data_IF_565044930751
#
_entry.id   IF_565044930751
#
_cell.length_a   1.000
_cell.length_b   1.000
_cell.length_c   1.000
_cell.angle_alpha   90.00
_cell.angle_beta   90.00
_cell.angle_gamma   90.00
#
_symmetry.space_group_name_H-M   'P 1'
#
loop_
_entity.id
_entity.type
_entity.pdbx_description
1 polymer ?
#
# COMPACT_ATOMS: atom_id res chain seq x y z
N UNK A 1 39.22 -7.22 -21.38
CA UNK A 1 38.10 -7.89 -22.40
C UNK A 1 36.70 -7.60 -21.51
N UNK A 2 36.32 -6.72 -22.93
CA UNK A 2 34.99 -6.21 -22.63
C UNK A 2 33.87 -7.29 -23.03
N UNK A 3 32.65 -8.18 -22.18
CA UNK A 3 31.93 -8.67 -22.88
C UNK A 3 30.95 -8.25 -24.15
N UNK A 4 30.95 -8.36 -25.44
CA UNK A 4 29.73 -7.98 -26.30
C UNK A 4 28.05 -8.39 -26.12
N UNK A 5 27.89 -7.26 -25.76
CA UNK A 5 26.26 -7.34 -25.23
C UNK A 5 25.24 -7.36 -26.65
N UNK A 6 25.37 -9.20 -27.00
CA UNK A 6 24.23 -9.24 -28.19
C UNK A 6 22.95 -9.09 -27.70
N UNK A 7 22.64 -7.65 -28.48
CA UNK A 7 21.00 -7.16 -28.37
C UNK A 7 20.37 -7.93 -28.94
N UNK A 8 18.99 -8.80 -27.79
CA UNK A 8 18.48 -9.71 -28.44
C UNK A 8 17.23 -8.85 -29.28
N UNK A 9 17.13 -9.32 -30.54
CA UNK A 9 16.29 -8.66 -31.45
C UNK A 9 14.57 -9.18 -31.09
N UNK A 10 14.32 -9.81 -30.42
CA UNK A 10 13.10 -10.72 -30.32
C UNK A 10 12.27 -10.00 -29.65
N UNK A 11 12.23 -8.81 -28.56
CA UNK A 11 12.04 -8.34 -27.73
C UNK A 11 11.44 -7.43 -28.72
N UNK A 12 12.27 -6.32 -29.65
CA UNK A 12 11.73 -6.17 -30.40
C UNK A 12 10.77 -5.80 -31.31
N UNK A 13 10.85 -7.26 -31.88
CA UNK A 13 9.16 -7.10 -32.79
C UNK A 13 7.79 -7.89 -31.78
N UNK A 14 8.30 -8.31 -30.53
CA UNK A 14 6.94 -8.13 -29.66
C UNK A 14 6.50 -6.71 -29.09
N UNK A 15 7.09 -5.73 -29.36
CA UNK A 15 6.69 -4.31 -28.75
C UNK A 15 6.20 -3.55 -30.17
N UNK A 16 6.90 -4.18 -31.25
CA UNK A 16 6.28 -3.26 -32.66
C UNK A 16 4.22 -3.87 -32.68
N UNK A 17 4.35 -5.44 -32.52
CA UNK A 17 3.14 -5.92 -32.37
C UNK A 17 2.09 -5.39 -31.45
N UNK A 18 2.83 -5.23 -30.33
CA UNK A 18 1.83 -4.64 -29.00
C UNK A 18 1.31 -3.39 -29.99
N UNK A 19 2.44 -2.63 -30.50
CA UNK A 19 1.87 -1.04 -30.42
C UNK A 19 0.87 -0.52 -31.88
N UNK A 20 1.00 -2.04 -32.39
CA UNK A 20 0.02 -2.02 -33.72
C UNK A 20 -1.45 -2.44 -32.73
N UNK A 21 -1.64 -3.18 -32.25
CA UNK A 21 -2.77 -3.69 -30.88
C UNK A 21 -3.18 -2.33 -30.19
N UNK A 22 -2.23 -1.46 -29.96
CA UNK A 22 -2.65 -0.23 -29.19
C UNK A 22 -2.92 0.75 -30.24
N UNK A 23 -2.73 0.95 -31.21
CA UNK A 23 -2.91 2.13 -31.90
C UNK A 23 -4.89 1.63 -32.51
N UNK A 24 -4.75 0.59 -32.96
CA UNK A 24 -6.35 0.20 -33.56
C UNK A 24 -7.03 0.26 -31.95
N UNK A 25 -6.80 -0.23 -30.52
CA UNK A 25 -7.42 0.30 -29.36
C UNK A 25 -7.80 1.55 -29.37
N UNK A 26 -6.69 2.93 -29.41
CA UNK A 26 -7.02 4.01 -29.63
C UNK A 26 -8.00 4.47 -30.54
N UNK A 27 -7.68 4.45 -31.48
CA UNK A 27 -8.80 4.70 -33.12
C UNK A 27 -10.34 4.01 -32.28
N UNK A 28 -10.58 2.98 -32.17
CA UNK A 28 -12.03 2.03 -31.25
C UNK A 28 -12.65 3.66 -30.20
N UNK A 29 -11.85 3.57 -29.54
CA UNK A 29 -11.90 4.93 -28.16
C UNK A 29 -11.87 6.29 -28.90
N UNK A 30 -11.34 6.99 -30.30
CA UNK A 30 -11.74 7.74 -30.53
C UNK A 30 -12.94 7.95 -31.39
N UNK A 31 -13.61 6.74 -32.27
CA UNK A 31 -15.31 6.90 -32.42
C UNK A 31 -15.63 7.09 -31.97
N UNK A 32 -15.39 6.70 -30.34
CA UNK A 32 -16.72 6.62 -29.52
C UNK A 32 -17.05 7.96 -29.13
N UNK A 33 -16.10 8.79 -28.83
CA UNK A 33 -15.80 9.91 -28.11
C UNK A 33 -16.02 11.52 -29.10
N UNK A 34 -16.30 10.57 -30.31
CA UNK A 34 -16.85 12.32 -31.31
C UNK A 34 -18.12 12.41 -31.65
N UNK A 35 -18.79 11.34 -30.87
CA UNK A 35 -20.59 11.57 -31.02
C UNK A 35 -21.24 12.16 -29.88
N UNK A 36 -20.49 12.54 -28.89
CA UNK A 36 -21.07 12.98 -27.71
C UNK A 36 -20.58 14.57 -27.34
N UNK A 37 -20.17 15.45 -28.31
CA UNK A 37 -19.22 16.80 -27.92
C UNK A 37 -20.25 18.00 -29.03
N UNK A 38 -21.55 17.97 -27.95
CA UNK A 38 -22.43 19.11 -28.25
C UNK A 38 -23.02 19.63 -27.07
N UNK A 39 -22.59 20.58 -26.70
CA UNK A 39 -22.95 21.51 -25.40
C UNK A 39 -22.16 21.39 -24.45
N UNK A 40 -22.12 22.35 -23.39
CA UNK A 40 -22.80 23.43 -23.17
C UNK A 40 -22.24 24.18 -21.77
N UNK A 41 -21.40 25.42 -21.64
CA UNK A 41 -20.87 25.49 -20.19
C UNK A 41 -21.77 26.56 -19.32
N UNK A 42 -21.47 26.76 -17.87
CA UNK A 42 -21.79 27.90 -16.93
C UNK A 42 -22.95 27.01 -16.42
N UNK A 43 -23.25 27.86 -14.96
CA UNK A 43 -22.32 28.60 -14.39
C UNK A 43 -22.70 28.85 -12.61
N UNK A 44 -21.92 29.33 -11.76
CA UNK A 44 -22.18 29.58 -10.48
C UNK A 44 -23.48 29.72 -9.50
N UNK A 45 -23.04 29.43 -7.97
CA UNK A 45 -23.47 29.74 -7.26
C UNK A 45 -24.62 30.25 -6.10
N UNK A 46 -24.56 29.98 -4.96
CA UNK A 46 -25.11 30.46 -3.99
C UNK A 46 -25.79 29.50 -2.76
N UNK A 47 -24.92 29.08 -1.84
CA UNK A 47 -24.98 29.96 -0.06
C UNK A 47 -26.46 29.84 0.48
N UNK A 48 -27.28 28.80 1.08
CA UNK A 48 -27.40 29.44 2.76
C UNK A 48 -28.50 28.57 3.03
N UNK A 49 -28.84 27.90 4.05
CA UNK A 49 -28.21 28.52 5.16
C UNK A 49 -29.21 27.27 6.36
N UNK A 50 -28.37 27.09 7.32
CA UNK A 50 -29.11 26.43 8.37
C UNK A 50 -30.36 26.25 9.23
N UNK A 51 -31.03 25.80 9.16
CA UNK A 51 -31.77 26.18 10.54
C UNK A 51 -32.82 24.68 10.89
N UNK A 52 -32.61 24.54 12.21
CA UNK A 52 -33.35 23.09 12.63
C UNK A 52 -34.78 23.57 13.24
N UNK A 53 -35.25 21.89 13.80
CA UNK A 53 -36.33 21.84 14.74
C UNK A 53 -37.63 21.02 14.50
N UNK A 54 -37.98 19.96 14.95
CA UNK A 54 -39.03 19.34 15.85
C UNK A 54 -40.29 19.08 15.04
N UNK A 55 -40.53 17.99 15.14
CA UNK A 55 -41.68 17.05 15.58
C UNK A 55 -43.29 17.38 15.40
N UNK A 56 -43.69 16.51 15.10
CA UNK A 56 -44.93 15.98 15.28
C UNK A 56 -46.39 16.03 14.57
N UNK A 57 -46.97 14.71 15.07
CA UNK A 57 -48.47 14.85 14.35
C UNK A 57 -49.37 14.38 13.10
N UNK A 58 -49.44 13.15 12.82
CA UNK A 58 -49.98 12.44 12.10
C UNK A 58 -51.97 13.09 11.85
N UNK A 59 -52.31 13.31 10.66
CA UNK A 59 -53.66 12.99 10.03
C UNK A 59 -54.07 12.90 8.87
N UNK A 60 -54.66 11.66 8.77
CA UNK A 60 -55.08 11.04 7.47
C UNK A 60 -56.45 11.74 7.03
N UNK A 61 -55.88 12.44 5.83
CA UNK A 61 -56.79 12.36 4.63
C UNK A 61 -56.79 11.52 3.36
N UNK A 62 -57.66 11.47 3.27
CA UNK A 62 -58.13 10.35 1.80
C UNK A 62 -58.87 11.08 0.62
N UNK A 63 -57.96 11.32 -0.10
CA UNK A 63 -58.49 12.33 -1.56
C UNK A 63 -58.36 11.34 -2.69
N UNK A 64 -59.49 10.59 -3.49
CA UNK A 64 -59.19 10.42 -4.61
C UNK A 64 -58.89 11.03 -5.49
N UNK A 65 -57.88 10.98 -6.38
CA UNK A 65 -58.01 11.59 -7.68
C UNK A 65 -58.25 10.95 -8.87
N UNK A 66 -59.68 11.60 -9.64
CA UNK A 66 -59.96 11.12 -10.64
C UNK A 66 -59.17 11.09 -11.73
N UNK A 67 -58.61 10.62 -12.45
CA UNK A 67 -57.61 10.54 -13.21
C UNK A 67 -58.01 10.73 -14.74
N UNK A 68 -58.57 12.01 -15.63
CA UNK A 68 -58.80 12.36 -16.92
C UNK A 68 -57.68 12.26 -17.37
N UNK A 69 -57.79 10.84 -18.67
CA UNK A 69 -56.56 10.77 -19.58
C UNK A 69 -56.82 11.44 -20.81
N UNK A 70 -55.99 12.91 -20.73
CA UNK A 70 -55.63 13.40 -21.91
C UNK A 70 -54.86 12.58 -22.94
N UNK A 71 -55.45 11.97 -23.62
CA UNK A 71 -54.46 11.58 -24.93
C UNK A 71 -53.96 12.46 -26.17
N UNK A 72 -53.10 12.81 -26.24
CA UNK A 72 -52.32 13.81 -27.18
C UNK A 72 -51.70 13.03 -28.43
N UNK A 73 -52.41 13.00 -29.39
CA UNK A 73 -51.86 11.81 -30.67
C UNK A 73 -51.42 12.99 -31.63
N UNK A 74 -49.92 13.11 -31.41
CA UNK A 74 -49.21 13.61 -32.77
C UNK A 74 -49.40 15.32 -33.08
N UNK A 75 -48.67 15.75 -32.35
CA UNK A 75 -48.80 17.33 -32.59
C UNK A 75 -47.03 17.74 -33.07
N UNK A 76 -46.63 17.63 -34.22
CA UNK A 76 -45.15 18.51 -34.14
C UNK A 76 -45.09 19.80 -33.77
N UNK A 77 -44.97 20.13 -32.19
CA UNK A 77 -44.52 21.40 -31.47
C UNK A 77 -43.16 21.68 -31.96
N UNK A 78 -42.99 22.87 -32.81
CA UNK A 78 -41.87 23.39 -32.74
C UNK A 78 -41.66 24.59 -31.87
N UNK A 79 -41.27 24.43 -30.75
CA UNK A 79 -41.22 25.37 -29.63
C UNK A 79 -39.80 26.91 -30.22
N UNK A 80 -40.42 27.97 -29.94
CA UNK A 80 -39.82 28.79 -30.21
C UNK A 80 -40.07 29.62 -29.21
N UNK A 81 -38.51 29.93 -28.43
CA UNK A 81 -38.29 30.33 -27.21
C UNK A 81 -39.77 31.54 -26.46
N UNK A 82 -40.12 30.82 -25.42
CA UNK A 82 -39.97 31.60 -24.17
C UNK A 82 -40.37 30.86 -23.00
N UNK A 83 -40.40 31.06 -21.87
CA UNK A 83 -40.18 30.26 -20.50
C UNK A 83 -41.23 30.15 -20.08
N UNK A 84 -41.44 28.43 -20.14
CA UNK A 84 -42.75 28.05 -19.47
C UNK A 84 -42.15 26.99 -18.13
N UNK A 85 -42.79 27.94 -16.80
CA UNK A 85 -42.71 26.81 -15.47
C UNK A 85 -43.37 26.09 -15.57
N UNK A 86 -43.03 24.48 -15.94
CA UNK A 86 -44.11 24.06 -15.63
C UNK A 86 -43.82 23.34 -13.83
N UNK A 87 -44.90 23.62 -12.90
CA UNK A 87 -45.28 23.11 -11.87
C UNK A 87 -45.88 21.46 -11.35
N UNK A 88 -44.60 20.35 -11.34
CA UNK A 88 -45.00 19.44 -11.11
C UNK A 88 -46.03 18.50 -12.12
N UNK A 89 -45.65 17.63 -13.19
CA UNK A 89 -46.34 17.09 -14.21
C UNK A 89 -45.00 15.57 -13.53
N UNK A 90 -45.59 14.40 -13.39
CA UNK A 90 -45.36 13.63 -13.03
C UNK A 90 -45.06 12.58 -14.32
N UNK A 91 -43.86 12.81 -14.98
CA UNK A 91 -43.23 12.19 -16.16
C UNK A 91 -42.89 11.03 -16.27
N UNK A 92 -44.06 9.69 -16.10
CA UNK A 92 -43.67 7.82 -16.72
C UNK A 92 -43.32 8.19 -17.31
N UNK A 93 -41.75 8.25 -18.08
CA UNK A 93 -41.30 7.68 -18.89
C UNK A 93 -41.36 6.41 -18.99
N UNK A 94 -42.45 6.55 -19.99
CA UNK A 94 -42.76 4.85 -20.79
C UNK A 94 -41.19 4.33 -21.43
N UNK A 95 -41.09 3.44 -20.78
CA UNK A 95 -39.51 2.70 -21.50
C UNK A 95 -39.32 2.36 -22.93
N UNK A 96 -38.63 4.07 -23.32
CA UNK A 96 -38.84 3.16 -24.78
C UNK A 96 -37.97 2.48 -25.08
N UNK A 97 -38.05 1.50 -25.26
CA UNK A 97 -37.24 0.48 -26.14
C UNK A 97 -36.30 0.73 -27.54
N UNK A 98 -35.69 1.27 -27.34
CA UNK A 98 -34.50 2.06 -28.06
C UNK A 98 -33.64 0.96 -28.29
N UNK A 99 -34.02 0.92 -30.16
CA UNK A 99 -33.35 -0.39 -30.65
C UNK A 99 -31.28 -0.08 -30.39
N UNK A 100 -31.40 -0.94 -29.58
CA UNK A 100 -29.50 -1.49 -29.55
C UNK A 100 -29.24 -1.75 -30.64
N UNK A 101 -28.59 -0.93 -31.18
CA UNK A 101 -27.67 -1.29 -32.95
C UNK A 101 -27.11 -2.67 -32.96
N UNK A 102 -27.35 -3.74 -33.40
CA UNK A 102 -27.06 -4.87 -33.50
C UNK A 102 -25.12 -5.02 -33.66
N UNK A 103 -24.94 -3.75 -33.92
CA UNK A 103 -23.41 -3.95 -34.24
C UNK A 103 -22.53 -3.61 -32.79
N UNK A 104 -22.91 -3.40 -31.53
CA UNK A 104 -22.01 -3.63 -30.73
C UNK A 104 -21.44 -4.94 -30.94
N UNK A 105 -20.00 -5.08 -31.33
CA UNK A 105 -19.17 -6.03 -31.05
C UNK A 105 -19.07 -6.27 -30.09
N UNK A 106 -19.63 -7.42 -29.54
CA UNK A 106 -19.40 -7.65 -27.57
C UNK A 106 -18.17 -8.36 -27.69
N UNK A 107 -17.35 -7.04 -27.25
CA UNK A 107 -15.93 -7.71 -27.12
C UNK A 107 -15.82 -9.32 -26.28
N UNK A 108 -15.01 -10.36 -27.36
CA UNK A 108 -14.80 -11.52 -26.42
C UNK A 108 -14.24 -11.02 -24.96
N UNK A 109 -14.80 -11.73 -23.99
CA UNK A 109 -15.09 -11.88 -22.80
C UNK A 109 -13.60 -12.21 -22.51
N UNK A 110 -12.24 -11.29 -22.22
CA UNK A 110 -11.13 -11.34 -22.19
C UNK A 110 -10.71 -11.67 -20.60
N UNK A 111 -10.63 -12.44 -19.84
CA UNK A 111 -10.31 -12.96 -18.49
C UNK A 111 -9.66 -11.28 -17.90
N UNK A 112 -9.78 -11.56 -16.64
CA UNK A 112 -9.70 -10.10 -15.98
C UNK A 112 -8.53 -10.23 -16.14
N UNK A 113 -7.31 -11.15 -15.59
CA UNK A 113 -5.96 -11.06 -15.30
C UNK A 113 -5.31 -10.69 -16.61
N UNK A 114 -5.72 -10.85 -17.61
CA UNK A 114 -5.38 -10.22 -19.09
C UNK A 114 -5.45 -9.08 -18.94
N UNK A 115 -6.77 -8.46 -18.84
CA UNK A 115 -7.42 -7.02 -19.17
C UNK A 115 -6.26 -6.37 -17.74
N UNK A 116 -5.88 -7.09 -16.57
CA UNK A 116 -5.00 -6.89 -15.77
C UNK A 116 -3.97 -6.79 -15.68
N UNK A 117 -2.93 -7.43 -16.54
CA UNK A 117 -1.60 -7.57 -17.40
C UNK A 117 -1.49 -6.22 -18.42
N UNK A 118 -2.54 -6.08 -19.50
CA UNK A 118 -2.66 -5.03 -19.96
C UNK A 118 -2.64 -3.69 -19.14
N UNK A 119 -3.55 -3.44 -18.70
CA UNK A 119 -3.78 -2.47 -17.59
C UNK A 119 -2.26 -1.74 -16.95
N UNK A 120 -1.52 -3.03 -16.07
CA UNK A 120 0.02 -2.62 -15.99
C UNK A 120 0.77 -2.07 -16.42
N UNK A 121 0.45 -1.86 -17.63
CA UNK A 121 1.43 -0.96 -18.81
C UNK A 121 0.61 0.07 -19.27
N UNK A 122 -0.35 0.75 -18.54
CA UNK A 122 -0.71 2.31 -18.65
C UNK A 122 -0.47 2.96 -17.09
N UNK A 123 -0.52 4.09 -17.82
CA UNK A 123 -0.40 5.64 -16.39
C UNK A 123 -1.85 5.10 -15.63
N UNK A 124 -1.31 5.53 -14.28
CA UNK A 124 -2.19 5.55 -13.37
C UNK A 124 -3.43 6.64 -13.41
N UNK A 125 -3.00 7.73 -14.47
CA UNK A 125 -4.60 8.55 -14.92
C UNK A 125 -5.36 7.93 -15.52
N UNK A 126 -4.87 6.90 -16.37
CA UNK A 126 -5.63 6.17 -17.56
C UNK A 126 -6.53 5.09 -16.96
N UNK A 127 -5.57 3.74 -15.76
CA UNK A 127 -5.66 3.01 -14.66
C UNK A 127 -7.48 3.42 -14.22
N UNK A 128 -7.45 4.67 -13.69
CA UNK A 128 -8.59 5.31 -13.25
C UNK A 128 -10.03 5.38 -14.02
N UNK A 129 -9.68 5.41 -15.29
CA UNK A 129 -10.65 6.15 -16.42
C UNK A 129 -10.76 4.72 -16.86
N UNK A 130 -10.17 3.57 -16.63
CA UNK A 130 -10.34 2.35 -16.80
C UNK A 130 -11.26 1.74 -16.14
N UNK A 131 -11.51 1.87 -14.98
CA UNK A 131 -12.41 1.55 -13.66
C UNK A 131 -13.94 2.25 -13.78
N UNK A 132 -13.83 3.14 -14.78
CA UNK A 132 -15.06 3.51 -15.07
C UNK A 132 -16.04 2.52 -16.17
N UNK A 133 -15.29 2.15 -17.00
CA UNK A 133 -15.66 1.54 -18.10
C UNK A 133 -16.70 0.68 -17.50
N UNK A 134 -16.39 -0.21 -16.92
CA UNK A 134 -17.35 -1.67 -16.25
C UNK A 134 -16.77 -2.13 -15.36
N UNK A 135 -17.97 -2.87 -14.77
CA UNK A 135 -17.31 -3.74 -13.26
C UNK A 135 -16.14 -4.71 -13.78
N UNK A 136 -16.06 -5.50 -14.62
CA UNK A 136 -14.88 -6.35 -15.33
C UNK A 136 -13.30 -5.73 -14.87
N UNK A 137 -13.58 -3.88 -15.72
CA UNK A 137 -12.46 -3.38 -15.72
C UNK A 137 -12.08 -3.15 -14.72
N UNK A 138 -13.61 -2.19 -13.62
CA UNK A 138 -13.24 -2.13 -11.85
C UNK A 138 -11.89 -3.34 -11.60
N UNK A 139 -12.17 -4.76 -11.46
CA UNK A 139 -11.76 -5.39 -10.49
C UNK A 139 -10.03 -5.79 -11.20
N UNK A 140 -10.45 -5.61 -12.67
CA UNK A 140 -8.80 -5.68 -13.34
C UNK A 140 -7.78 -4.54 -12.72
N UNK A 141 -8.48 -3.46 -12.45
CA UNK A 141 -8.01 -1.88 -12.08
C UNK A 141 -7.54 -2.37 -10.40
N UNK A 142 -8.47 -3.39 -9.44
CA UNK A 142 -8.21 -3.64 -8.45
C UNK A 142 -6.37 -4.62 -8.51
N UNK A 143 -6.87 -5.32 -9.16
CA UNK A 143 -5.87 -6.41 -9.11
C UNK A 143 -4.46 -5.63 -9.38
N UNK A 144 -4.42 -5.18 -9.92
CA UNK A 144 -2.94 -3.71 -10.64
C UNK A 144 -2.91 -2.98 -9.33
N UNK A 145 -3.87 -2.70 -8.74
CA UNK A 145 -3.15 -1.70 -7.45
C UNK A 145 -3.05 -2.71 -6.48
N UNK A 146 -3.58 -3.73 -6.45
CA UNK A 146 -3.46 -4.68 -5.33
C UNK A 146 -1.73 -5.29 -5.75
N UNK A 147 -1.54 -5.19 -6.75
CA UNK A 147 -0.02 -6.14 -7.26
C UNK A 147 1.24 -4.99 -7.03
N UNK A 148 0.95 -3.73 -7.09
CA UNK A 148 1.56 -2.55 -6.77
C UNK A 148 1.78 -2.15 -5.21
N UNK A 149 0.84 -2.62 -4.51
CA UNK A 149 0.67 -2.92 -3.09
C UNK A 149 1.36 -3.47 -2.44
N UNK A 150 1.35 -5.00 -2.91
CA UNK A 150 2.25 -5.49 -2.18
C UNK A 150 3.51 -6.36 -2.76
N UNK A 151 3.26 -6.33 -3.97
CA UNK A 151 4.92 -6.60 -5.08
C UNK A 151 6.13 -5.96 -4.03
N UNK A 152 6.86 -6.67 -4.01
CA UNK A 152 8.14 -6.30 -3.66
C UNK A 152 8.24 -5.20 -1.84
N UNK A 153 7.61 -5.36 -1.11
CA UNK A 153 7.18 -5.27 0.18
C UNK A 153 8.02 -5.16 1.04
N UNK A 154 9.06 -4.39 1.52
CA UNK A 154 10.09 -4.55 3.12
C UNK A 154 9.08 -4.44 4.19
N UNK A 155 9.09 -5.60 4.53
CA UNK A 155 8.25 -5.59 6.45
C UNK A 155 9.97 -5.15 7.60
N UNK A 156 9.54 -4.16 8.00
CA UNK A 156 10.27 -3.85 9.19
C UNK A 156 9.84 -4.97 10.52
N UNK A 157 10.84 -4.79 11.46
CA UNK A 157 9.89 -6.29 12.62
C UNK A 157 9.48 -5.13 13.26
N UNK A 158 8.92 -4.54 13.32
CA UNK A 158 8.06 -3.36 14.37
C UNK A 158 5.81 -3.92 14.19
N UNK A 159 5.54 -4.32 15.28
CA UNK A 159 4.37 -4.46 15.29
C UNK A 159 3.66 -4.10 14.20
N UNK A 160 3.53 -2.69 14.35
CA UNK A 160 3.16 -1.54 13.04
C UNK A 160 3.32 -1.94 11.71
N UNK A 161 4.55 -2.17 11.40
CA UNK A 161 4.83 -2.81 9.61
C UNK A 161 4.50 -3.94 9.48
N UNK A 162 4.25 -4.50 10.91
CA UNK A 162 3.74 -6.50 10.18
C UNK A 162 2.55 -6.42 10.14
N UNK A 163 1.21 -5.83 11.10
CA UNK A 163 0.55 -5.93 11.49
C UNK A 163 -0.15 -4.79 10.22
N UNK A 164 0.29 -3.63 9.59
CA UNK A 164 -0.35 -3.18 8.60
C UNK A 164 -0.63 -3.89 7.57
N UNK A 165 0.79 -4.82 7.13
CA UNK A 165 0.74 -5.75 6.08
C UNK A 165 -0.13 -6.59 6.35
N UNK A 166 -0.21 -7.50 7.52
CA UNK A 166 -1.42 -7.98 7.57
C UNK A 166 -2.88 -7.45 7.37
N UNK A 167 -3.17 -6.50 7.82
CA UNK A 167 -4.39 -5.81 7.83
C UNK A 167 -4.77 -5.43 6.20
N UNK A 168 -3.84 -5.28 5.58
CA UNK A 168 -3.85 -4.93 3.75
C UNK A 168 -4.29 -6.80 3.37
N UNK A 169 -3.58 -7.40 3.93
CA UNK A 169 -4.46 -8.99 2.96
C UNK A 169 -5.20 -9.39 3.44
N UNK A 170 -5.79 -8.75 4.68
CA UNK A 170 -6.87 -9.29 5.31
C UNK A 170 -7.84 -8.61 4.64
N UNK A 171 -7.69 -7.14 4.22
CA UNK A 171 -8.86 -6.48 3.66
C UNK A 171 -9.30 -6.65 2.40
N UNK A 172 -8.47 -7.27 1.80
CA UNK A 172 -9.01 -7.88 0.51
C UNK A 172 -7.81 -9.34 0.13
N UNK A 173 -8.88 -10.45 0.19
CA UNK A 173 -8.37 -11.91 -0.11
C UNK A 173 -7.73 -11.72 -1.32
N UNK A 174 -8.10 -11.01 -2.56
CA UNK A 174 -7.20 -11.18 -3.85
C UNK A 174 -5.81 -10.63 -4.05
N UNK A 175 -5.27 -9.75 -3.09
CA UNK A 175 -4.21 -9.64 -3.09
C UNK A 175 -3.27 -10.50 -2.07
N UNK A 176 -3.06 -11.53 -1.58
CA UNK A 176 -2.64 -12.01 -0.94
C UNK A 176 -1.85 -13.58 -2.28
N UNK A 177 -2.81 -13.86 -3.25
CA UNK A 177 -2.09 -14.51 -4.11
C UNK A 177 -1.15 -13.53 -4.92
N UNK A 178 -1.49 -12.55 -4.75
CA UNK A 178 -0.03 -11.39 -5.40
C UNK A 178 0.80 -11.49 -5.15
N UNK A 179 0.92 -11.87 -3.98
CA UNK A 179 2.57 -11.94 -3.52
C UNK A 179 3.58 -12.94 -3.72
N UNK A 180 4.59 -12.73 -4.70
CA UNK A 180 5.33 -13.48 -4.87
C UNK A 180 6.45 -13.62 -3.85
N UNK A 181 6.91 -12.30 -3.46
CA UNK A 181 8.47 -12.00 -3.11
C UNK A 181 7.97 -10.82 -2.01
N UNK A 182 8.57 -10.59 -0.95
CA UNK A 182 8.40 -10.13 -0.10
C UNK A 182 10.40 -9.56 0.85
N UNK A 183 10.60 -8.44 1.41
CA UNK A 183 11.45 -8.45 1.74
C UNK A 183 11.19 -8.52 3.62
N UNK A 184 12.31 -8.71 4.01
CA UNK A 184 12.26 -8.88 6.06
C UNK A 184 13.00 -8.32 6.34
N UNK A 185 13.04 -6.84 6.77
CA UNK A 185 14.20 -6.67 7.41
C UNK A 185 14.66 -7.36 8.64
N UNK A 186 16.02 -7.62 9.12
CA UNK A 186 16.67 -8.39 10.34
C UNK A 186 17.24 -7.44 11.32
N UNK A 187 17.45 -6.07 11.21
CA UNK A 187 17.69 -5.21 12.35
C UNK A 187 16.17 -4.77 13.04
N UNK A 188 16.01 -5.64 14.19
CA UNK A 188 15.15 -4.53 14.92
C UNK A 188 15.75 -2.99 16.23
N UNK A 189 14.65 -2.24 16.20
CA UNK A 189 15.01 -0.98 17.17
C UNK A 189 15.32 -1.63 18.64
N UNK A 190 16.34 -1.48 18.65
CA UNK A 190 17.30 -2.17 20.14
C UNK A 190 17.86 -0.87 20.90
N UNK A 191 17.69 -0.74 21.88
CA UNK A 191 18.38 -0.16 22.61
C UNK A 191 20.28 -0.81 23.44
N UNK A 192 21.08 -0.13 22.87
CA UNK A 192 22.54 -0.48 22.89
C UNK A 192 22.89 -0.97 24.36
N UNK A 193 23.78 -1.75 24.26
CA UNK A 193 24.07 -2.75 25.61
C UNK A 193 24.71 -2.07 26.58
N UNK A 194 25.72 -1.14 25.74
CA UNK A 194 26.84 -0.14 26.29
C UNK A 194 26.53 0.73 26.76
N UNK A 195 24.64 1.28 26.46
CA UNK A 195 24.10 2.41 26.49
C UNK A 195 24.61 3.29 25.49
N UNK A 196 23.86 4.36 24.58
CA UNK A 196 23.61 5.09 23.65
C UNK A 196 25.16 5.85 23.69
N UNK A 197 25.62 6.12 24.23
CA UNK A 197 26.85 7.32 24.31
C UNK A 197 27.82 6.51 23.43
N UNK A 198 28.09 5.27 24.09
CA UNK A 198 29.43 4.10 23.55
C UNK A 198 28.83 4.49 21.56
N UNK A 199 27.84 3.75 21.34
CA UNK A 199 27.42 4.40 19.79
C UNK A 199 28.09 5.19 19.25
N UNK A 200 27.40 6.89 20.08
CA UNK A 200 27.71 7.54 19.53
C UNK A 200 29.35 8.31 19.00
N UNK A 201 30.13 7.59 20.31
CA UNK A 201 31.27 7.74 20.40
C UNK A 201 31.91 7.41 19.63
N UNK A 202 31.69 6.20 19.36
CA UNK A 202 32.46 5.34 17.90
C UNK A 202 32.14 5.97 16.90
N UNK A 203 30.97 6.51 16.67
CA UNK A 203 30.62 7.14 14.99
C UNK A 203 31.56 8.50 15.15
N UNK A 204 31.49 9.40 16.02
CA UNK A 204 32.39 10.45 16.13
C UNK A 204 33.71 9.65 16.57
N UNK A 205 34.12 9.05 16.43
CA UNK A 205 35.87 8.48 16.71
C UNK A 205 36.14 8.41 14.99
N UNK A 206 35.22 7.35 14.47
CA UNK A 206 35.27 7.18 12.62
C UNK A 206 35.38 8.24 12.09
N UNK A 207 34.98 9.64 11.91
CA UNK A 207 34.86 10.98 11.71
C UNK A 207 35.20 12.32 12.10
N UNK A 208 36.15 12.16 13.50
CA UNK A 208 36.79 13.02 13.46
C UNK A 208 36.28 13.96 14.08
N UNK A 209 34.79 13.82 14.36
CA UNK A 209 34.35 15.35 15.30
C UNK A 209 34.37 15.73 16.30
N UNK A 210 34.34 16.68 16.81
CA UNK A 210 34.19 17.31 17.90
C UNK A 210 32.76 18.01 18.55
N UNK A 211 31.48 17.03 19.22
CA UNK A 211 30.11 17.46 19.46
C UNK A 211 30.57 18.51 20.14
N UNK A 212 29.47 19.83 19.44
CA UNK A 212 29.12 20.85 20.24
C UNK A 212 27.68 20.72 21.17
N UNK A 213 27.75 21.76 22.23
CA UNK A 213 26.35 21.62 23.23
C UNK A 213 24.88 21.20 22.46
N UNK A 214 25.07 22.04 21.74
CA UNK A 214 23.75 21.35 20.60
C UNK A 214 23.19 19.87 20.38
N UNK A 215 24.47 19.56 19.44
CA UNK A 215 24.41 18.23 19.08
C UNK A 215 24.36 17.23 20.63
N UNK A 216 24.87 17.55 21.73
CA UNK A 216 24.63 16.66 22.85
C UNK A 216 23.34 16.46 23.31
N UNK A 217 22.00 17.96 23.04
CA UNK A 217 21.03 18.39 23.26
C UNK A 217 20.13 17.15 22.72
N UNK A 218 20.80 17.21 21.14
CA UNK A 218 19.65 16.74 20.11
C UNK A 218 20.04 14.74 20.04
N UNK A 219 21.16 14.38 20.38
CA UNK A 219 21.15 13.39 20.60
C UNK A 219 20.89 12.56 22.05
N UNK A 220 20.84 13.16 23.63
CA UNK A 220 19.83 12.79 24.29
C UNK A 220 18.05 12.69 24.17
N UNK A 221 18.17 13.88 23.15
CA UNK A 221 16.19 13.53 22.54
C UNK A 221 16.46 12.54 21.82
N UNK A 222 17.20 11.95 20.74
CA UNK A 222 17.22 10.76 19.79
C UNK A 222 17.07 9.60 21.11
N UNK A 223 18.08 9.49 22.11
CA UNK A 223 18.36 8.35 22.90
C UNK A 223 16.96 7.79 23.68
N UNK A 224 16.35 9.96 24.06
CA UNK A 224 15.12 9.66 24.93
C UNK A 224 14.07 8.92 24.31
N UNK A 225 13.41 9.29 22.75
CA UNK A 225 12.62 9.13 21.78
C UNK A 225 12.97 7.72 21.74
N UNK A 226 14.20 7.20 21.15
CA UNK A 226 14.79 5.84 20.67
C UNK A 226 13.69 4.82 22.04
N UNK A 227 14.25 5.37 23.07
CA UNK A 227 14.07 4.28 24.23
C UNK A 227 12.82 3.50 24.02
N UNK A 228 11.59 5.05 24.34
CA UNK A 228 10.45 4.67 24.08
C UNK A 228 9.78 4.49 22.69
N UNK A 229 10.36 4.22 22.18
CA UNK A 229 10.27 3.52 20.36
C UNK A 229 10.62 1.73 20.94
N UNK A 230 11.89 1.63 21.14
CA UNK A 230 12.17 0.20 21.90
C UNK A 230 11.17 -0.27 22.93
N UNK A 231 10.85 0.34 23.15
CA UNK A 231 9.86 0.02 24.82
C UNK A 231 8.59 -0.62 24.25
N UNK A 232 8.07 0.40 23.12
CA UNK A 232 6.35 -0.12 22.48
C UNK A 232 6.63 -1.02 21.37
N UNK A 233 7.78 -1.43 21.26
CA UNK A 233 8.19 -2.58 19.93
C UNK A 233 8.60 -3.76 20.98
N UNK A 234 8.98 -3.72 22.25
CA UNK A 234 9.90 -4.64 22.93
C UNK A 234 9.03 -6.32 22.98
N UNK A 235 7.59 -5.84 23.63
CA UNK A 235 7.25 -7.20 23.80
C UNK A 235 6.73 -7.74 22.72
N UNK A 236 6.68 -7.35 21.60
CA UNK A 236 6.34 -7.98 20.09
C UNK A 236 7.54 -8.72 19.68
N UNK A 237 8.34 -8.27 20.20
CA UNK A 237 9.84 -9.07 19.74
C UNK A 237 10.03 -9.91 20.65
N UNK A 238 9.96 -9.86 21.57
CA UNK A 238 10.19 -10.65 22.88
C UNK A 238 9.74 -11.81 23.40
N UNK A 239 8.20 -11.53 23.06
CA UNK A 239 7.14 -12.68 23.34
C UNK A 239 7.11 -13.64 21.91
N UNK A 240 7.78 -13.36 20.97
CA UNK A 240 7.58 -14.43 19.67
C UNK A 240 6.69 -13.40 18.66
N UNK A 241 5.52 -12.61 19.43
CA UNK A 241 4.53 -12.11 18.80
C UNK A 241 4.98 -11.62 17.27
N UNK A 242 5.90 -11.46 16.46
CA UNK A 242 7.16 -11.13 15.42
C UNK A 242 6.44 -12.73 14.59
N UNK A 243 7.19 -13.56 14.93
CA UNK A 243 6.55 -15.26 14.94
C UNK A 243 5.49 -15.64 14.46
N UNK A 244 4.74 -15.30 15.47
CA UNK A 244 3.09 -15.33 15.51
C UNK A 244 2.46 -14.89 14.26
N UNK A 245 2.73 -13.34 13.89
CA UNK A 245 2.29 -12.44 12.80
C UNK A 245 2.99 -12.98 11.54
N UNK A 246 4.46 -13.15 11.33
CA UNK A 246 4.85 -13.81 10.44
C UNK A 246 3.90 -15.42 9.89
N UNK A 247 3.43 -15.86 10.86
CA UNK A 247 2.79 -17.80 10.62
C UNK A 247 1.51 -17.13 10.18
N UNK A 248 1.16 -15.67 10.54
CA UNK A 248 -0.08 -15.85 9.81
C UNK A 248 -0.14 -15.13 8.67
N UNK A 249 0.71 -14.43 8.15
CA UNK A 249 1.04 -13.76 6.70
C UNK A 249 1.27 -15.08 6.29
N UNK A 250 2.39 -15.88 6.04
CA UNK A 250 2.72 -16.63 5.76
C UNK A 250 1.68 -17.74 5.21
N UNK A 251 0.65 -17.92 6.04
CA UNK A 251 -0.82 -18.80 5.86
C UNK A 251 -1.22 -18.22 4.80
N UNK A 252 -1.34 -17.09 4.23
CA UNK A 252 -2.01 -16.27 3.59
C UNK A 252 -1.28 -16.27 2.14
N UNK A 253 0.07 -16.59 2.28
CA UNK A 253 0.46 -15.59 0.76
C UNK A 253 0.84 -17.08 0.13
N UNK A 254 -0.35 -17.83 -0.91
CA UNK A 254 -0.23 -18.74 -1.35
C UNK A 254 0.50 -19.10 -2.21
N UNK A 255 1.21 -17.95 -3.40
CA UNK A 255 2.34 -17.81 -4.12
C UNK A 255 3.47 -17.42 -3.54
N UNK A 256 3.80 -17.33 -2.73
CA UNK A 256 5.03 -16.77 -2.06
C UNK A 256 5.98 -17.53 -2.33
N UNK A 257 7.08 -17.72 -3.46
CA UNK A 257 7.93 -18.29 -3.87
C UNK A 257 9.48 -18.17 -2.77
N UNK A 258 9.78 -16.59 -2.81
CA UNK A 258 10.87 -16.08 -1.99
C UNK A 258 10.69 -15.17 -0.86
N UNK A 259 11.40 -15.39 0.12
CA UNK A 259 11.93 -14.70 1.36
C UNK A 259 12.85 -13.55 1.11
N UNK A 260 13.24 -12.42 1.06
CA UNK A 260 14.00 -11.96 0.72
C UNK A 260 14.57 -11.55 2.63
N UNK A 261 15.88 -11.97 3.09
CA UNK A 261 16.25 -11.17 4.62
C UNK A 261 17.20 -10.07 4.36
N UNK A 262 17.23 -9.19 4.45
CA UNK A 262 18.32 -7.99 4.85
C UNK A 262 18.73 -7.50 5.78
N UNK A 263 19.68 -6.79 6.36
CA UNK A 263 19.54 -5.57 6.95
C UNK A 263 19.33 -4.61 6.59
N UNK A 264 18.98 -3.37 7.14
CA UNK A 264 19.00 -2.19 7.11
C UNK A 264 20.09 -1.57 6.42
N UNK A 265 19.86 -0.42 5.82
CA UNK A 265 21.22 -0.18 4.53
C UNK A 265 21.84 1.12 5.46
N UNK A 266 22.72 1.76 5.54
CA UNK A 266 23.29 2.95 5.45
C UNK A 266 22.33 4.26 5.39
N UNK A 267 22.26 4.94 6.29
CA UNK A 267 20.46 5.88 6.58
C UNK A 267 19.75 5.60 6.01
N UNK A 268 19.22 4.23 6.18
CA UNK A 268 18.15 3.73 5.95
C UNK A 268 17.47 3.30 7.53
N UNK A 269 15.88 3.99 7.62
CA UNK A 269 15.73 4.14 8.96
C UNK A 269 13.97 3.36 9.10
N UNK A 270 13.60 2.56 10.28
CA UNK A 270 12.64 2.26 10.52
C UNK A 270 11.28 2.96 10.18
N UNK A 271 10.62 3.17 9.37
CA UNK A 271 9.70 4.31 8.91
C UNK A 271 8.68 5.07 9.48
N UNK A 272 8.19 4.26 10.73
CA UNK A 272 7.78 4.12 12.05
C UNK A 272 9.06 5.65 12.88
N UNK A 273 9.83 5.03 12.95
CA UNK A 273 10.95 5.98 13.69
C UNK A 273 10.99 7.72 13.71
N UNK A 274 9.97 8.38 14.06
CA UNK A 274 9.67 9.56 13.30
C UNK A 274 10.94 10.78 13.73
N UNK A 275 11.39 10.02 15.09
CA UNK A 275 12.72 11.24 15.84
C UNK A 275 13.73 10.87 14.86
N UNK A 276 14.03 10.23 13.43
CA UNK A 276 15.02 10.31 12.97
C UNK A 276 15.08 11.93 12.20
N UNK A 277 14.21 12.50 12.07
CA UNK A 277 14.18 14.07 11.56
C UNK A 277 14.96 14.39 12.02
N UNK A 278 15.11 14.45 13.37
CA UNK A 278 16.27 15.17 14.12
C UNK A 278 17.45 15.25 14.21
N UNK A 279 18.03 13.68 13.63
CA UNK A 279 19.10 14.02 13.30
C UNK A 279 19.99 15.31 12.14
N UNK A 280 18.96 15.98 11.57
CA UNK A 280 19.81 16.62 10.62
C UNK A 280 19.59 17.89 11.45
N UNK A 281 19.77 18.39 12.68
CA UNK A 281 19.87 19.31 13.87
C UNK A 281 21.37 19.09 13.99
N UNK A 282 21.98 17.72 13.91
CA UNK A 282 23.62 17.49 14.54
C UNK A 282 24.31 18.39 13.65
N UNK A 283 25.31 18.84 13.83
CA UNK A 283 26.65 19.83 13.20
C UNK A 283 27.29 19.11 12.54
N UNK A 284 27.20 17.57 12.40
CA UNK A 284 27.89 16.64 11.61
C UNK A 284 27.21 15.87 10.64
N UNK A 285 25.91 16.25 10.83
CA UNK A 285 24.65 15.43 9.75
C UNK A 285 25.53 15.04 8.53
N UNK A 286 25.29 13.78 8.01
CA UNK A 286 25.36 13.76 6.36
C UNK A 286 24.38 12.58 6.55
N UNK A 287 23.75 12.72 5.03
CA UNK A 287 22.86 11.78 4.03
C UNK A 287 23.26 10.34 4.08
N UNK A 288 24.58 10.29 4.27
CA UNK A 288 24.58 8.10 4.55
C UNK A 288 25.60 8.12 5.79
N UNK A 289 24.83 8.91 6.75
CA UNK A 289 25.52 8.79 8.36
C UNK A 289 25.02 7.34 8.45
N UNK A 290 26.07 6.23 9.07
CA UNK A 290 25.35 4.96 9.44
C UNK A 290 24.84 4.95 10.91
N UNK A 291 23.81 5.10 11.30
CA UNK A 291 23.18 5.28 12.59
C UNK A 291 22.76 4.25 13.17
N UNK A 292 22.93 2.41 12.32
CA UNK A 292 22.39 1.40 12.50
C UNK A 292 23.01 0.62 13.96
N UNK A 293 24.45 0.99 14.34
CA UNK A 293 25.29 0.89 15.29
C UNK A 293 24.47 1.41 16.69
N UNK A 294 23.77 2.76 16.27
CA UNK A 294 23.02 3.31 17.25
C UNK A 294 21.55 3.17 18.34
N UNK A 295 20.93 2.73 16.75
CA UNK A 295 19.34 2.23 17.17
C UNK A 295 18.95 0.95 16.91
N UNK A 296 19.77 0.29 15.95
CA UNK A 296 19.45 -0.94 15.48
C UNK A 296 20.41 -2.35 15.62
N UNK A 297 19.77 -3.23 15.62
CA UNK A 297 20.71 -4.81 16.09
C UNK A 297 19.55 -5.99 15.31
N UNK A 298 20.55 -6.83 15.52
CA UNK A 298 20.03 -8.19 15.56
C UNK A 298 19.50 -8.32 17.18
N UNK A 299 18.10 -9.29 17.31
CA UNK A 299 17.59 -9.66 18.16
C UNK A 299 17.71 -10.70 18.55
N UNK A 300 17.89 -11.34 19.64
CA UNK A 300 17.82 -13.10 20.52
C UNK A 300 17.04 -12.49 21.26
N UNK A 301 16.23 -13.37 21.70
CA UNK A 301 14.95 -13.37 23.15
C UNK A 301 15.11 -14.71 23.19
N UNK A 302 14.99 -15.00 24.88
CA UNK A 302 14.80 -16.20 25.82
C UNK A 302 13.39 -16.44 25.50
N UNK A 303 12.97 -18.08 24.74
CA UNK A 303 11.42 -18.64 24.70
C UNK A 303 10.99 -18.74 25.93
N UNK A 304 11.85 -19.13 27.24
CA UNK A 304 11.58 -19.22 28.43
C UNK A 304 11.13 -17.79 29.42
N UNK A 305 12.21 -17.16 29.20
CA UNK A 305 11.98 -15.54 30.08
C UNK A 305 11.55 -14.44 29.29
N UNK A 306 11.49 -14.51 27.97
CA UNK A 306 10.84 -13.14 27.21
C UNK A 306 11.60 -12.05 27.43
N UNK A 307 13.30 -12.29 27.64
CA UNK A 307 14.10 -11.08 27.21
C UNK A 307 15.17 -11.40 26.25
N UNK A 308 16.09 -10.57 26.53
CA UNK A 308 18.00 -10.94 26.17
C UNK A 308 18.31 -11.53 27.33
N UNK A 309 18.69 -12.68 27.20
CA UNK A 309 19.19 -13.04 28.22
C UNK A 309 21.00 -13.43 27.99
N UNK A 310 21.25 -13.38 26.47
CA UNK A 310 22.64 -13.36 25.92
C UNK A 310 22.71 -12.13 24.98
N UNK A 311 24.16 -11.84 25.29
CA UNK A 311 24.34 -10.10 25.28
C UNK A 311 25.98 -9.96 25.12
N UNK A 312 26.89 -9.37 24.21
CA UNK A 312 28.01 -9.50 24.21
C UNK A 312 28.56 -8.11 24.93
N UNK A 313 29.34 -8.20 25.71
CA UNK A 313 30.08 -7.25 25.98
C UNK A 313 30.97 -6.22 25.42
N UNK A 314 31.64 -5.50 26.38
CA UNK A 314 32.65 -4.27 25.33
C UNK A 314 34.19 -4.83 24.92
N UNK A 315 34.52 -6.05 25.74
CA UNK A 315 35.16 -6.92 25.04
C UNK A 315 34.94 -8.29 24.20
N UNK A 316 34.09 -8.15 23.51
CA UNK A 316 33.53 -9.18 22.71
C UNK A 316 32.97 -10.29 23.31
N UNK A 317 32.97 -10.60 24.40
CA UNK A 317 33.19 -11.72 25.25
C UNK A 317 31.24 -11.87 25.73
N UNK A 318 30.80 -13.34 25.24
CA UNK A 318 29.58 -13.64 25.36
C UNK A 318 28.82 -14.04 26.81
N UNK A 319 28.32 -12.84 27.17
CA UNK A 319 27.39 -13.30 28.51
C UNK A 319 26.37 -13.79 29.10
N UNK A 320 25.92 -15.05 29.70
CA UNK A 320 24.76 -16.15 29.11
C UNK A 320 24.81 -15.87 30.86
N UNK A 321 23.54 -15.72 31.76
CA UNK A 321 23.37 -15.48 32.80
C UNK A 321 22.73 -17.34 33.23
N UNK A 322 23.20 -18.10 34.08
CA UNK A 322 23.06 -19.55 34.87
C UNK A 322 21.46 -19.79 34.63
N UNK A 323 20.66 -18.72 34.43
CA UNK A 323 19.36 -19.40 34.11
C UNK A 323 18.88 -18.70 32.58
N UNK A 324 19.69 -19.03 31.84
CA UNK A 324 18.98 -18.45 30.24
C UNK A 324 18.87 -19.96 29.66
N UNK A 325 17.52 -19.43 29.15
CA UNK A 325 16.72 -20.51 28.16
C UNK A 325 17.19 -20.03 26.86
N UNK A 326 16.73 -21.10 25.75
CA UNK A 326 16.82 -21.15 24.45
C UNK A 326 16.72 -19.71 24.02
N UNK A 327 17.63 -19.67 23.04
CA UNK A 327 17.81 -17.97 22.51
C UNK A 327 17.21 -18.53 20.94
N UNK A 328 16.17 -17.41 20.82
CA UNK A 328 15.70 -17.57 19.39
C UNK A 328 15.62 -15.88 18.67
N UNK A 329 16.78 -15.99 17.78
CA UNK A 329 16.72 -14.85 16.88
C UNK A 329 15.95 -15.23 15.48
N UNK A 330 16.47 -13.99 15.21
CA UNK A 330 15.37 -13.55 13.71
C UNK A 330 15.19 -15.03 12.44
N UNK A 331 16.29 -15.31 12.36
CA UNK A 331 16.69 -16.17 11.40
C UNK A 331 15.64 -17.42 11.68
N UNK A 332 15.56 -17.86 13.21
CA UNK A 332 14.79 -18.81 13.63
C UNK A 332 13.34 -18.64 13.69
N UNK A 333 13.01 -17.42 13.82
CA UNK A 333 11.96 -17.42 13.68
C UNK A 333 11.26 -17.25 12.72
N UNK A 334 11.84 -16.95 11.33
CA UNK A 334 11.08 -16.74 9.80
C UNK A 334 11.34 -18.46 9.85
N UNK A 335 12.39 -19.61 9.75
CA UNK A 335 12.45 -20.50 10.05
C UNK A 335 11.23 -21.58 10.69
N UNK A 336 10.66 -21.11 11.79
CA UNK A 336 9.95 -21.51 12.57
C UNK A 336 8.33 -21.13 11.88
N UNK A 337 8.16 -19.80 11.56
CA UNK A 337 6.54 -19.74 10.82
C UNK A 337 7.03 -19.81 9.48
N UNK A 338 7.71 -20.33 8.53
CA UNK A 338 7.65 -21.12 7.22
C UNK A 338 7.10 -22.52 7.74
N UNK A 339 8.09 -22.91 8.61
CA UNK A 339 8.14 -24.48 8.72
C UNK A 339 6.51 -24.79 9.05
N UNK A 340 5.76 -23.61 10.41
CA UNK A 340 4.00 -24.39 10.28
C UNK A 340 3.11 -24.00 9.50
N UNK A 341 3.21 -23.36 8.19
CA UNK A 341 2.87 -23.10 6.83
C UNK A 341 2.82 -24.43 5.96
N UNK A 342 3.88 -25.39 6.10
CA UNK A 342 4.21 -26.60 5.11
C UNK A 342 4.82 -25.61 4.07
N UNK A 343 5.37 -24.83 3.41
CA UNK A 343 5.46 -24.75 2.16
C UNK A 343 6.87 -24.40 1.91
N UNK A 344 7.28 -24.94 1.46
CA UNK A 344 8.41 -24.68 0.53
C UNK A 344 9.04 -23.32 -0.08
N UNK A 345 9.42 -22.32 0.78
CA UNK A 345 9.75 -21.20 0.15
C UNK A 345 11.11 -20.56 0.46
N UNK A 346 11.82 -20.15 -0.45
CA UNK A 346 13.60 -19.89 -0.86
C UNK A 346 13.53 -18.41 -0.36
N UNK A 347 14.28 -18.85 1.27
CA UNK A 347 15.21 -17.65 1.69
C UNK A 347 16.17 -17.18 1.52
N UNK A 348 15.75 -16.17 0.62
CA UNK A 348 17.26 -15.59 0.15
C UNK A 348 17.98 -14.41 1.08
N UNK A 349 19.17 -14.57 1.72
CA UNK A 349 20.14 -13.80 2.28
C UNK A 349 20.63 -12.55 1.92
N UNK A 350 19.99 -11.34 1.70
CA UNK A 350 20.86 -10.41 0.97
C UNK A 350 22.40 -9.59 1.97
N UNK A 351 23.34 -9.82 1.57
CA UNK A 351 24.52 -8.96 2.35
C UNK A 351 24.42 -7.61 1.99
#
# INVERSE_FOLDING_TARGET
MAPNRVADKSGVAKKLEFLKIFTQLRAIIKRDHSNDAVEGSSGDVAVAKSASDDADSATTTKVSPTSTKVSVTDTKVALINDEVSVTSTKVSVTKAKMPVSAHAKIMPKLPVEIIAEIGSYLDMRDIKKMRLVCKQFRYATNIIFGKALVTNRTLYPTYASVSHFLNMLLSDRDWAPLVQTITLVSDAPRVNEHGASWAWDVMEGQHAFNPNTKDRAVKHFLNAEHKMFCRDNDFFITTGGYRTLLTMIFSHLTNLHTVKVRRIRKAEHIPEFKATVALKDLSYYREDMDTRLVFYGDWQYDTLHRRVTTWVDEYGEQIIPDESGPQVGFSQDIAAALGYTCREVIVEIVA
#
